data_IF_755874221514
#
_entry.id   IF_755874221514
#
_cell.length_a   1.000
_cell.length_b   1.000
_cell.length_c   1.000
_cell.angle_alpha   90.00
_cell.angle_beta   90.00
_cell.angle_gamma   90.00
#
_symmetry.space_group_name_H-M   'P 1'
#
loop_
_entity.id
_entity.type
_entity.pdbx_description
1 polymer ?
#
# COMPACT_ATOMS: atom_id res chain seq x y z
N UNK A 1 18.07 -9.55 13.15
CA UNK A 1 17.03 -9.09 12.12
C UNK A 1 15.47 -8.42 13.12
N UNK A 2 15.62 -7.21 13.23
CA UNK A 2 14.07 -6.60 14.17
C UNK A 2 13.28 -6.88 12.92
N UNK A 3 12.32 -7.98 13.18
CA UNK A 3 11.08 -8.12 12.95
C UNK A 3 10.22 -6.77 13.34
N UNK A 4 9.96 -5.91 12.36
CA UNK A 4 8.83 -4.83 12.21
C UNK A 4 8.03 -5.48 12.41
N UNK A 5 7.00 -5.11 13.50
CA UNK A 5 5.63 -5.91 13.37
C UNK A 5 5.07 -4.56 12.64
N UNK A 6 4.60 -5.13 11.50
CA UNK A 6 3.92 -4.44 10.25
C UNK A 6 2.43 -4.23 10.73
N UNK A 7 2.04 -3.42 11.73
CA UNK A 7 0.79 -2.49 11.98
C UNK A 7 0.42 -2.28 11.14
N UNK A 8 -0.75 -2.42 10.27
CA UNK A 8 -1.63 -1.76 9.22
C UNK A 8 -2.31 -0.07 9.65
N UNK A 9 -2.62 -0.30 11.17
CA UNK A 9 -2.92 0.46 11.82
C UNK A 9 -1.75 1.89 12.38
N UNK A 10 -0.09 1.59 12.50
CA UNK A 10 0.23 2.23 12.47
C UNK A 10 0.69 2.89 12.10
N UNK A 11 0.14 4.40 12.23
CA UNK A 11 -0.09 5.83 11.23
C UNK A 11 1.32 6.63 11.22
N UNK A 12 2.22 5.93 11.52
CA UNK A 12 3.88 6.26 11.34
C UNK A 12 4.31 5.02 9.65
N UNK A 13 3.95 4.09 9.65
CA UNK A 13 4.08 3.67 8.40
C UNK A 13 2.86 3.78 7.85
N UNK A 14 1.67 4.06 8.12
CA UNK A 14 0.52 3.76 7.08
C UNK A 14 0.18 4.89 7.46
N UNK A 15 0.32 5.98 7.20
CA UNK A 15 -0.56 7.26 7.94
C UNK A 15 -1.70 7.53 6.94
N UNK A 16 -2.96 8.20 7.60
CA UNK A 16 -3.76 8.94 6.34
C UNK A 16 -3.38 10.26 5.73
N UNK A 17 -4.16 10.90 4.73
CA UNK A 17 -3.78 11.76 4.17
C UNK A 17 -3.48 13.14 4.79
N UNK A 18 -4.04 13.59 5.81
CA UNK A 18 -3.91 14.55 6.56
C UNK A 18 -2.61 14.64 7.49
N UNK A 19 -1.73 13.33 7.32
CA UNK A 19 -0.65 13.24 8.04
C UNK A 19 0.79 12.58 6.97
N UNK A 20 0.18 12.75 6.09
CA UNK A 20 1.36 13.00 5.35
C UNK A 20 2.58 14.37 5.43
N UNK A 21 3.65 13.93 4.69
CA UNK A 21 4.53 15.25 4.63
C UNK A 21 4.35 16.03 3.05
N UNK A 22 4.31 17.62 3.50
CA UNK A 22 4.13 18.05 2.43
C UNK A 22 5.24 18.07 1.21
N UNK A 23 5.33 17.90 -0.17
CA UNK A 23 6.71 17.67 -1.01
C UNK A 23 7.54 18.97 -1.04
N UNK A 24 7.17 20.07 -0.75
CA UNK A 24 7.75 21.59 -0.58
C UNK A 24 8.13 21.83 1.02
N UNK A 25 8.11 20.85 2.14
CA UNK A 25 7.81 21.67 3.88
C UNK A 25 9.27 20.15 3.96
N UNK A 26 10.25 20.87 4.87
CA UNK A 26 11.38 19.66 5.74
C UNK A 26 10.70 19.58 6.98
N UNK A 27 9.95 18.03 6.63
CA UNK A 27 9.26 17.39 7.67
C UNK A 27 10.07 16.88 8.35
N UNK A 28 10.68 16.96 9.51
CA UNK A 28 11.67 16.40 10.17
C UNK A 28 11.37 15.01 10.88
N UNK A 29 9.80 14.66 10.63
CA UNK A 29 9.49 13.59 11.20
C UNK A 29 9.36 12.06 10.61
N UNK A 30 9.66 12.73 8.92
CA UNK A 30 9.44 11.66 7.93
C UNK A 30 11.47 12.11 7.07
N UNK A 31 11.95 12.77 7.24
CA UNK A 31 13.54 13.29 6.79
C UNK A 31 14.09 13.56 7.72
N UNK A 32 15.92 13.19 7.61
CA UNK A 32 16.68 13.49 8.32
C UNK A 32 18.00 13.39 7.67
N UNK A 33 18.79 14.48 7.14
CA UNK A 33 19.48 15.12 6.85
C UNK A 33 20.71 14.09 7.13
N UNK A 34 21.63 13.86 5.98
CA UNK A 34 22.76 12.78 6.11
C UNK A 34 23.53 14.30 6.40
N UNK A 35 24.82 13.91 7.79
CA UNK A 35 25.40 14.98 7.95
C UNK A 35 26.93 15.08 7.27
N UNK A 36 26.75 13.68 6.06
CA UNK A 36 27.93 13.95 5.16
C UNK A 36 27.76 14.55 4.03
N UNK A 37 26.28 14.20 3.26
CA UNK A 37 26.10 14.33 2.18
C UNK A 37 25.23 15.80 2.08
N UNK A 38 24.19 16.48 3.11
CA UNK A 38 23.52 17.64 3.45
C UNK A 38 22.23 17.05 2.48
N UNK A 39 22.03 15.66 2.10
CA UNK A 39 20.72 15.13 1.30
C UNK A 39 19.64 14.58 2.15
N UNK A 40 18.79 15.07 1.77
CA UNK A 40 17.51 14.50 3.12
C UNK A 40 17.08 12.59 2.55
N UNK A 41 17.03 12.23 3.68
CA UNK A 41 16.65 10.46 3.93
C UNK A 41 15.49 10.52 4.37
N UNK A 42 15.00 9.35 4.01
CA UNK A 42 13.57 8.87 4.77
C UNK A 42 14.31 8.34 6.04
N UNK A 43 13.40 8.90 7.25
CA UNK A 43 14.11 8.13 8.76
C UNK A 43 13.46 7.24 8.93
N UNK A 44 12.42 6.70 8.66
CA UNK A 44 11.79 5.39 8.28
C UNK A 44 10.77 5.41 7.04
N UNK A 45 10.35 3.76 6.65
CA UNK A 45 9.43 3.81 5.45
C UNK A 45 7.88 3.91 6.11
N UNK A 46 7.30 4.95 4.93
CA UNK A 46 5.78 4.40 5.04
C UNK A 46 4.73 4.63 3.87
N UNK A 47 3.51 4.13 3.85
CA UNK A 47 3.09 3.52 2.96
C UNK A 47 1.78 4.50 3.29
N UNK A 48 1.60 4.73 1.99
CA UNK A 48 0.07 5.52 2.04
C UNK A 48 -1.05 4.41 1.08
N UNK A 49 -1.97 4.01 1.73
CA UNK A 49 -3.31 2.88 1.36
C UNK A 49 -4.30 3.82 1.18
N UNK A 50 -5.03 3.58 -0.29
CA UNK A 50 -6.25 4.39 -0.96
C UNK A 50 -6.79 3.31 -1.29
N UNK A 51 -7.99 2.94 -1.75
CA UNK A 51 -8.88 2.53 -2.45
C UNK A 51 -9.48 3.43 -3.86
N UNK A 52 -9.58 3.39 -4.72
CA UNK A 52 -9.88 4.08 -5.70
C UNK A 52 -11.20 3.96 -5.94
N UNK A 53 -12.46 5.27 -5.29
CA UNK A 53 -13.42 5.63 -5.93
C UNK A 53 -13.56 6.18 -7.23
N UNK A 54 -12.92 6.51 -8.34
CA UNK A 54 -13.40 7.13 -9.56
C UNK A 54 -12.04 7.61 -10.36
N UNK A 55 -12.18 7.15 -11.78
CA UNK A 55 -11.16 7.48 -12.45
C UNK A 55 -11.58 8.56 -13.37
N UNK A 56 -10.95 9.74 -12.91
CA UNK A 56 -10.71 10.87 -13.88
C UNK A 56 -10.18 10.77 -15.34
N UNK A 57 -11.19 11.08 -16.68
CA UNK A 57 -10.66 11.06 -17.65
C UNK A 57 -10.15 12.27 -18.49
N UNK A 58 -8.83 11.98 -18.50
CA UNK A 58 -7.71 12.81 -18.60
C UNK A 58 -6.41 12.60 -20.08
N UNK A 59 -5.62 13.43 -19.85
CA UNK A 59 -4.15 13.04 -20.65
C UNK A 59 -3.64 12.58 -19.86
N UNK A 60 -3.50 12.46 -18.43
CA UNK A 60 -2.55 11.71 -17.68
C UNK A 60 -3.67 11.00 -16.79
N UNK A 61 -3.03 9.61 -16.13
CA UNK A 61 -4.00 8.76 -15.67
C UNK A 61 -4.17 9.50 -13.54
N UNK A 62 -5.68 10.20 -13.43
CA UNK A 62 -5.89 10.41 -12.27
C UNK A 62 -6.76 9.66 -11.43
N UNK A 63 -7.15 9.64 -10.21
CA UNK A 63 -8.35 9.25 -9.65
C UNK A 63 -8.77 9.93 -8.40
N UNK A 64 -10.08 9.79 -8.05
CA UNK A 64 -10.51 10.10 -6.75
C UNK A 64 -10.11 8.78 -6.10
N UNK A 65 -9.64 8.36 -4.55
CA UNK A 65 -9.76 7.51 -3.71
C UNK A 65 -10.12 7.73 -2.75
N UNK A 66 -10.29 6.82 -1.82
CA UNK A 66 -10.36 7.53 -0.27
C UNK A 66 -9.35 6.64 0.32
N UNK A 67 -8.78 7.45 1.44
CA UNK A 67 -8.09 6.73 2.34
C UNK A 67 -8.48 5.74 3.59
N UNK A 68 -7.60 5.16 4.52
CA UNK A 68 -7.59 4.33 5.69
C UNK A 68 -9.12 5.17 6.77
N UNK A 69 -8.83 6.52 6.48
CA UNK A 69 -9.99 6.77 7.56
C UNK A 69 -11.31 7.42 6.53
N UNK A 70 -11.32 7.05 5.15
CA UNK A 70 -12.71 7.54 4.51
C UNK A 70 -12.55 9.31 3.51
N UNK A 71 -11.45 9.71 3.55
CA UNK A 71 -11.06 11.14 2.88
C UNK A 71 -10.68 10.34 1.80
N UNK A 72 -11.31 11.44 1.38
CA UNK A 72 -11.19 11.78 -0.69
C UNK A 72 -10.05 12.30 -0.86
N UNK A 73 -9.33 11.95 -1.33
CA UNK A 73 -8.06 12.49 -1.92
C UNK A 73 -7.95 12.32 -3.62
N UNK A 74 -7.23 13.28 -3.90
CA UNK A 74 -6.93 13.24 -5.73
C UNK A 74 -5.62 12.88 -5.45
N UNK A 75 -5.23 11.97 -6.82
CA UNK A 75 -3.99 11.58 -7.15
C UNK A 75 -3.95 10.92 -8.77
N UNK A 76 -2.76 12.29 -9.01
CA UNK A 76 -2.19 12.63 -10.62
C UNK A 76 -0.83 11.63 -10.72
N UNK A 77 -0.72 10.69 -11.52
CA UNK A 77 -0.03 10.28 -12.37
C UNK A 77 1.14 11.10 -12.73
N UNK A 78 2.54 11.80 -12.72
CA UNK A 78 3.56 12.88 -13.44
C UNK A 78 4.21 11.71 -13.61
N UNK A 79 4.44 10.69 -13.70
CA UNK A 79 5.44 9.60 -14.08
C UNK A 79 6.17 10.08 -15.40
N UNK A 80 7.27 10.31 -16.45
CA UNK A 80 7.94 10.79 -17.38
C UNK A 80 7.13 10.05 -18.30
N UNK A 81 7.01 8.51 -18.20
CA UNK A 81 6.08 7.56 -18.66
C UNK A 81 4.46 8.31 -18.61
N UNK A 82 3.94 9.32 -19.65
CA UNK A 82 2.56 9.75 -19.63
C UNK A 82 1.47 8.36 -19.25
N UNK A 83 1.86 7.06 -19.42
CA UNK A 83 0.65 6.20 -19.13
C UNK A 83 1.54 5.12 -18.96
N UNK A 84 1.89 4.89 -17.51
CA UNK A 84 2.49 4.25 -17.23
C UNK A 84 1.69 2.60 -16.93
N UNK A 85 1.74 1.51 -17.46
CA UNK A 85 1.53 0.50 -17.40
C UNK A 85 0.32 0.21 -16.38
N UNK A 86 0.88 0.63 -14.80
CA UNK A 86 0.13 0.10 -13.62
C UNK A 86 -1.29 0.53 -13.85
N UNK A 87 -0.84 2.27 -14.33
CA UNK A 87 -2.28 2.92 -14.16
C UNK A 87 -3.25 2.67 -14.78
N UNK A 88 -3.20 1.69 -16.14
CA UNK A 88 -3.99 1.36 -17.35
C UNK A 88 -5.03 0.15 -16.48
N UNK A 89 -4.10 -0.15 -15.89
CA UNK A 89 -4.57 -1.72 -15.07
C UNK A 89 -5.69 -1.45 -14.10
N UNK A 90 -5.59 0.33 -13.52
CA UNK A 90 -6.51 0.55 -12.45
C UNK A 90 -7.95 0.82 -12.76
N UNK A 91 -8.78 -0.57 -11.86
CA UNK A 91 -10.34 0.02 -11.88
C UNK A 91 -10.45 0.58 -10.78
N UNK A 92 -12.09 1.13 -10.39
CA UNK A 92 -12.57 1.46 -9.17
C UNK A 92 -12.59 -0.14 -8.35
N UNK A 93 -12.91 0.27 -6.94
CA UNK A 93 -12.39 -0.62 -5.97
C UNK A 93 -11.10 -1.43 -5.67
N UNK A 94 -10.22 -1.02 -6.41
CA UNK A 94 -8.98 -1.30 -6.62
C UNK A 94 -7.85 0.02 -5.43
N UNK A 95 -7.29 -1.08 -4.97
CA UNK A 95 -6.33 -0.46 -3.85
C UNK A 95 -4.98 -0.43 -4.54
N UNK A 96 -4.33 0.97 -4.44
CA UNK A 96 -3.13 1.76 -4.18
C UNK A 96 -2.57 1.39 -3.03
N UNK A 97 -1.32 1.02 -2.91
CA UNK A 97 -0.38 0.88 -2.04
C UNK A 97 0.81 2.38 -2.38
N UNK A 98 1.41 3.45 -2.08
CA UNK A 98 2.01 4.08 -2.68
C UNK A 98 3.18 4.61 -1.66
N UNK A 99 4.46 4.02 -1.88
CA UNK A 99 5.16 3.98 -0.89
C UNK A 99 6.08 5.68 -1.19
N UNK A 100 6.37 5.80 0.41
CA UNK A 100 6.87 7.73 0.92
C UNK A 100 5.74 8.65 0.26
N UNK A 101 4.63 8.83 0.16
CA UNK A 101 3.67 9.67 -0.41
C UNK A 101 3.85 10.70 -0.03
N UNK A 102 3.68 11.91 -0.75
CA UNK A 102 3.79 13.61 0.09
C UNK A 102 2.43 14.08 -0.17
N UNK A 103 2.13 15.28 0.44
CA UNK A 103 0.67 15.94 -0.31
C UNK A 103 1.39 16.95 -1.04
N UNK A 104 0.59 17.48 -2.37
CA UNK A 104 0.98 18.15 -3.32
C UNK A 104 0.06 19.10 -3.77
N UNK A 105 0.39 20.55 -3.59
CA UNK A 105 -0.44 21.58 -4.23
C UNK A 105 -0.64 21.20 -5.16
N UNK A 106 -1.73 21.42 -6.13
CA UNK A 106 -1.26 21.61 -7.90
C UNK A 106 -2.30 22.92 -8.32
N UNK A 107 -1.46 23.66 -9.37
CA UNK A 107 -2.13 24.62 -10.23
C UNK A 107 -3.33 24.94 -10.00
N UNK A 108 -4.25 24.24 -9.82
CA UNK A 108 -5.42 24.51 -10.05
C UNK A 108 -6.28 24.45 -8.41
N UNK A 109 -5.49 24.93 -7.48
CA UNK A 109 -5.91 24.84 -6.31
C UNK A 109 -6.24 23.40 -5.47
N UNK A 110 -6.11 22.53 -6.11
CA UNK A 110 -5.90 21.26 -5.83
C UNK A 110 -5.56 20.84 -4.58
N UNK A 111 -5.70 20.10 -3.17
CA UNK A 111 -4.41 19.17 -3.15
C UNK A 111 -4.00 18.04 -2.91
N UNK A 112 -3.79 16.74 -3.40
CA UNK A 112 -3.44 15.29 -3.11
C UNK A 112 -2.24 15.11 -3.39
N UNK A 113 -1.95 13.73 -4.18
CA UNK A 113 -0.53 12.83 -4.63
C UNK A 113 -0.29 13.09 -5.77
N UNK A 114 1.01 13.35 -6.04
CA UNK A 114 1.62 13.58 -7.46
C UNK A 114 2.12 12.37 -7.18
N UNK A 115 2.41 11.87 -8.22
CA UNK A 115 2.66 10.25 -8.20
C UNK A 115 4.05 10.86 -9.37
N UNK A 116 4.81 10.70 -9.15
CA UNK A 116 6.57 10.33 -9.77
C UNK A 116 6.79 9.64 -10.67
N UNK A 117 7.15 8.36 -9.77
CA UNK A 117 7.48 6.68 -10.52
C UNK A 117 6.50 6.08 -9.35
N UNK A 118 6.29 4.73 -11.05
CA UNK A 118 5.71 3.81 -11.11
C UNK A 118 6.12 3.29 -9.76
N UNK A 119 7.72 2.94 -9.38
CA UNK A 119 8.40 2.10 -8.73
C UNK A 119 8.17 1.58 -7.27
N UNK A 120 7.32 2.98 -6.92
CA UNK A 120 7.02 3.38 -5.65
C UNK A 120 4.98 2.37 -4.90
N UNK A 121 4.76 2.78 -6.20
CA UNK A 121 3.22 2.37 -6.39
C UNK A 121 2.76 0.60 -6.79
N UNK A 122 2.13 0.32 -5.36
CA UNK A 122 1.86 -1.40 -5.75
C UNK A 122 0.09 -1.74 -6.43
N UNK A 123 -0.33 -1.93 -6.78
CA UNK A 123 -2.19 -2.13 -7.17
C UNK A 123 -2.22 -3.35 -6.86
N UNK A 124 -3.20 -3.49 -6.03
CA UNK A 124 -4.20 -4.37 -5.37
C UNK A 124 -5.28 -4.28 -5.97
N UNK A 125 -5.62 -5.84 -7.05
CA UNK A 125 -7.08 -5.51 -7.75
C UNK A 125 -8.33 -6.05 -6.48
N UNK A 126 -8.27 -5.48 -5.43
CA UNK A 126 -9.30 -5.69 -4.25
C UNK A 126 -9.61 -4.11 -3.28
N UNK A 127 -10.48 -4.35 -2.80
CA UNK A 127 -11.01 -3.39 -1.92
C UNK A 127 -10.03 -3.36 -0.82
N UNK A 128 -9.70 -1.57 0.06
CA UNK A 128 -8.98 -1.39 1.06
C UNK A 128 -9.14 -2.49 1.94
N UNK A 129 -10.00 -2.40 2.76
CA UNK A 129 -11.15 -3.82 3.96
C UNK A 129 -10.87 -4.95 3.28
N UNK A 130 -10.47 -5.38 2.02
CA UNK A 130 -9.37 -6.64 1.80
C UNK A 130 -7.95 -7.11 2.13
N UNK A 131 -7.59 -5.41 1.61
CA UNK A 131 -6.00 -5.42 1.56
C UNK A 131 -5.55 -5.78 3.32
N UNK A 132 -6.55 -4.82 3.98
CA UNK A 132 -6.19 -4.70 5.32
C UNK A 132 -6.12 -6.04 6.29
N UNK A 133 -7.44 -6.92 5.66
CA UNK A 133 -7.56 -8.18 6.58
C UNK A 133 -6.86 -9.49 6.23
N UNK A 134 -6.45 -9.57 4.88
CA UNK A 134 -5.38 -9.94 4.40
C UNK A 134 -3.89 -9.80 5.16
N UNK A 135 -3.52 -8.69 5.41
CA UNK A 135 -2.50 -8.29 5.56
C UNK A 135 -2.45 -8.25 7.69
N UNK A 136 -3.85 -8.09 8.26
CA UNK A 136 -3.31 -8.64 9.24
C UNK A 136 -3.39 -10.17 10.05
N UNK A 137 -4.13 -11.12 9.06
CA UNK A 137 -4.14 -12.46 8.79
C UNK A 137 -2.42 -12.88 8.66
N UNK A 138 -1.28 -12.19 7.30
CA UNK A 138 -0.02 -11.93 7.31
C UNK A 138 0.83 -12.08 8.38
N UNK A 139 0.46 -10.72 9.53
CA UNK A 139 1.21 -10.92 10.18
C UNK A 139 0.73 -11.87 11.79
N UNK A 140 -0.17 -12.23 11.78
CA UNK A 140 -0.70 -13.48 12.84
C UNK A 140 0.08 -14.70 13.17
N UNK A 141 0.67 -14.89 14.25
CA UNK A 141 1.24 -16.62 14.49
C UNK A 141 0.75 -17.83 14.26
N UNK A 142 -0.50 -17.68 14.00
CA UNK A 142 -1.32 -18.82 14.39
C UNK A 142 -2.05 -19.42 12.79
N UNK A 143 -2.36 -19.85 13.13
CA UNK A 143 -3.07 -20.53 11.48
C UNK A 143 -4.35 -19.75 11.33
N UNK A 144 -4.13 -19.82 9.86
CA UNK A 144 -5.32 -18.84 9.32
C UNK A 144 -7.15 -19.64 9.31
N UNK A 145 -6.66 -21.01 9.16
CA UNK A 145 -8.31 -21.42 9.38
C UNK A 145 -8.38 -22.03 10.84
N UNK A 146 -7.60 -21.77 12.02
CA UNK A 146 -8.18 -22.75 12.70
C UNK A 146 -7.72 -21.86 14.46
N UNK A 147 -6.64 -21.28 14.14
CA UNK A 147 -5.92 -19.85 15.35
C UNK A 147 -4.62 -21.14 15.77
N UNK A 148 -4.89 -22.24 15.97
CA UNK A 148 -3.36 -22.96 16.74
C UNK A 148 -2.31 -22.69 15.89
N UNK A 149 -1.32 -22.81 17.13
CA UNK A 149 -0.23 -22.16 16.56
C UNK A 149 0.57 -22.72 15.56
N UNK A 150 0.73 -21.81 14.50
CA UNK A 150 1.44 -22.05 12.80
C UNK A 150 2.87 -22.81 13.18
N UNK A 151 2.84 -23.87 11.84
CA UNK A 151 4.06 -24.47 11.88
C UNK A 151 4.91 -24.83 10.20
N UNK A 152 3.76 -23.85 9.19
CA UNK A 152 4.12 -23.71 7.90
C UNK A 152 3.64 -22.56 7.50
N UNK A 153 4.02 -21.82 6.48
CA UNK A 153 3.57 -20.80 5.78
C UNK A 153 3.86 -21.03 4.35
N UNK A 154 2.89 -20.39 3.49
CA UNK A 154 2.38 -20.09 2.20
C UNK A 154 4.05 -20.04 1.36
N UNK A 155 4.82 -20.89 0.80
CA UNK A 155 6.01 -19.64 0.38
C UNK A 155 5.70 -18.27 -0.57
N UNK A 156 4.69 -18.29 -1.28
CA UNK A 156 4.56 -17.12 -2.28
C UNK A 156 3.98 -16.11 -1.19
N UNK A 157 3.14 -16.17 -0.21
CA UNK A 157 2.39 -14.67 0.58
C UNK A 157 2.71 -15.06 1.95
N UNK A 158 3.31 -15.95 2.36
CA UNK A 158 4.00 -16.12 3.98
C UNK A 158 2.41 -16.49 4.93
N UNK A 159 1.50 -16.41 4.15
CA UNK A 159 0.17 -17.42 5.26
C UNK A 159 0.38 -18.18 6.09
N UNK A 160 -0.35 -18.41 7.25
CA UNK A 160 0.70 -19.35 8.37
C UNK A 160 -0.55 -20.59 8.59
N UNK A 161 -0.07 -21.32 8.86
CA UNK A 161 -0.95 -22.89 8.85
C UNK A 161 -0.38 -23.91 10.28
N UNK A 162 -1.15 -24.55 10.80
CA UNK A 162 -0.62 -25.62 11.80
C UNK A 162 -0.54 -27.11 10.83
N UNK A 163 -0.99 -27.19 9.73
CA UNK A 163 -0.62 -28.24 9.14
C UNK A 163 -0.79 -28.04 7.38
N UNK A 164 -0.45 -29.15 7.09
CA UNK A 164 -0.63 -29.22 5.18
C UNK A 164 -2.21 -29.63 4.75
N UNK A 165 -3.17 -30.05 5.74
CA UNK A 165 -4.60 -30.39 5.52
C UNK A 165 -5.47 -28.98 5.44
N UNK A 166 -5.14 -27.76 6.64
CA UNK A 166 -5.83 -26.88 6.78
C UNK A 166 -5.19 -25.90 5.59
N UNK A 167 -3.66 -25.93 5.50
CA UNK A 167 -3.21 -25.22 4.03
C UNK A 167 -4.12 -25.51 2.85
N UNK A 168 -4.60 -27.35 2.64
CA UNK A 168 -4.70 -27.27 1.23
C UNK A 168 -6.45 -27.29 1.63
N UNK A 169 -7.08 -27.35 2.52
CA UNK A 169 -8.36 -26.87 2.72
C UNK A 169 -8.77 -25.36 2.47
N UNK A 170 -8.12 -24.72 2.67
CA UNK A 170 -8.32 -22.97 3.09
C UNK A 170 -7.99 -22.52 1.47
N UNK A 171 -6.60 -23.34 0.90
CA UNK A 171 -6.70 -23.07 -0.41
C UNK A 171 -7.93 -23.12 -1.52
N UNK A 172 -8.63 -24.07 -1.14
CA UNK A 172 -9.83 -24.11 -2.20
C UNK A 172 -11.03 -22.98 -1.92
N UNK A 173 -11.25 -22.96 -0.65
CA UNK A 173 -12.03 -21.52 -0.32
C UNK A 173 -11.49 -20.49 -0.47
N UNK A 174 -10.20 -19.73 -0.39
CA UNK A 174 -9.97 -17.88 -0.27
C UNK A 174 -8.68 -18.25 -0.31
N UNK A 175 -7.64 -19.10 -0.12
CA UNK A 175 -6.19 -18.52 0.26
C UNK A 175 -5.72 -18.49 -1.21
N UNK A 176 -6.34 -19.27 -2.30
CA UNK A 176 -5.94 -19.39 -3.85
C UNK A 176 -6.22 -17.68 -4.37
N UNK A 177 -7.16 -17.05 -4.01
CA UNK A 177 -7.54 -16.15 -4.76
C UNK A 177 -6.71 -14.89 -3.66
N UNK A 178 -6.86 -14.87 -2.25
CA UNK A 178 -5.51 -14.09 -1.32
C UNK A 178 -4.50 -13.94 -1.78
N UNK A 179 -3.87 -14.90 -2.60
CA UNK A 179 -2.40 -15.60 -2.42
C UNK A 179 -1.94 -14.84 -4.10
N UNK A 180 -2.83 -14.40 -4.62
CA UNK A 180 -2.87 -13.84 -5.91
C UNK A 180 -2.73 -12.56 -6.20
N UNK A 181 -3.30 -11.86 -5.00
CA UNK A 181 -3.67 -10.47 -4.81
C UNK A 181 -2.05 -9.92 -4.04
N UNK A 182 -1.62 -10.58 -3.07
CA UNK A 182 -0.82 -10.39 -2.19
C UNK A 182 0.95 -10.78 -2.19
N UNK A 183 0.88 -12.19 -3.59
CA UNK A 183 1.68 -12.72 -3.61
C UNK A 183 3.18 -11.53 -4.25
N UNK A 184 4.09 -12.94 -3.56
CA UNK A 184 5.53 -12.06 -4.36
C UNK A 184 5.46 -12.36 -5.82
N UNK A 185 4.88 -11.45 -6.82
CA UNK A 185 5.56 -11.53 -8.04
C UNK A 185 6.41 -12.15 -8.36
N UNK A 186 6.54 -13.18 -9.24
CA UNK A 186 7.87 -13.53 -9.62
C UNK A 186 8.67 -12.49 -10.62
#
# INVERSE_FOLDING_TARGET
>A
MTVYNLDIKDKKLFPNFTQLPYDNDYDVTFYKEDAESGILRPRHHWCFLVEITEIVPWLRPMYYAKDIDGQSVFIAFHTDDRSPHIARECKVGDTMAIMYAQSHGFMDGKIGIRVESHDYVKLFHCSLEKVLNVGEALISKSCHVCDKPARSQCVNCAMKYCSKECQTADWKLRHKEECNIIGRTP
#
